data_IF_764910301874
#
_entry.id   IF_764910301874
#
_cell.length_a   1.000
_cell.length_b   1.000
_cell.length_c   1.000
_cell.angle_alpha   90.00
_cell.angle_beta   90.00
_cell.angle_gamma   90.00
#
_symmetry.space_group_name_H-M   'P 1'
#
loop_
_entity.id
_entity.type
_entity.pdbx_description
1 polymer ?
#
# COMPACT_ATOMS: atom_id res chain seq x y z
N UNK A 1 9.89 7.74 0.17
CA UNK A 1 8.11 6.48 -0.41
C UNK A 1 7.28 6.95 -0.05
N UNK A 2 7.33 8.26 0.66
CA UNK A 2 6.06 8.85 0.92
C UNK A 2 5.65 10.53 -0.17
N UNK A 3 5.38 10.15 -1.30
CA UNK A 3 4.79 11.42 -2.42
C UNK A 3 3.61 12.02 -1.93
N UNK A 4 3.85 13.08 -1.65
CA UNK A 4 1.96 13.62 -1.47
C UNK A 4 2.24 14.34 -2.54
N UNK A 5 2.94 13.72 -3.83
CA UNK A 5 2.48 14.79 -4.73
C UNK A 5 1.52 13.74 -5.79
N UNK A 6 2.03 11.91 -5.67
CA UNK A 6 1.23 11.41 -6.06
C UNK A 6 0.16 10.50 -5.13
N UNK A 7 -0.04 10.50 -3.86
CA UNK A 7 -0.84 9.63 -2.91
C UNK A 7 -1.20 10.74 -1.83
N UNK A 8 -2.15 10.10 -1.32
CA UNK A 8 -3.02 10.95 -0.09
C UNK A 8 -2.18 10.64 1.40
N UNK A 9 -2.02 11.16 1.92
CA UNK A 9 -1.08 11.73 3.31
C UNK A 9 -1.16 10.32 4.33
N UNK A 10 -2.31 9.91 4.41
CA UNK A 10 -2.26 8.63 5.89
C UNK A 10 -1.13 7.27 5.47
N UNK A 11 -0.60 7.18 4.47
CA UNK A 11 0.73 6.42 4.41
C UNK A 11 1.87 7.14 4.85
N UNK A 12 2.47 7.78 4.68
CA UNK A 12 3.87 8.83 5.09
C UNK A 12 3.27 9.13 6.32
N UNK A 13 2.08 9.58 6.98
CA UNK A 13 1.97 10.07 7.87
C UNK A 13 2.08 8.90 9.04
N UNK A 14 1.44 7.31 8.70
CA UNK A 14 1.24 6.29 9.94
C UNK A 14 2.98 5.67 9.86
N UNK A 15 3.66 5.93 8.44
CA UNK A 15 5.85 5.83 8.58
C UNK A 15 5.99 6.69 9.54
N UNK A 16 6.29 7.92 9.39
CA UNK A 16 6.72 8.82 10.06
C UNK A 16 6.54 8.87 11.55
N UNK A 17 4.79 8.60 11.71
CA UNK A 17 4.62 8.61 13.03
C UNK A 17 5.12 7.63 13.86
N UNK A 18 5.28 6.62 13.12
CA UNK A 18 5.71 5.00 14.29
C UNK A 18 7.07 4.99 14.26
N UNK A 19 7.98 5.50 12.83
CA UNK A 19 9.23 5.87 12.90
C UNK A 19 9.98 6.48 14.04
N UNK A 20 8.90 7.67 13.93
CA UNK A 20 9.68 8.53 15.13
C UNK A 20 9.73 7.70 16.38
N UNK A 21 8.62 7.12 17.19
CA UNK A 21 8.14 6.50 18.16
C UNK A 21 9.55 5.02 18.07
N UNK A 22 9.45 3.93 17.23
CA UNK A 22 10.12 3.12 17.30
C UNK A 22 11.37 2.69 16.73
N UNK A 23 12.13 4.63 16.34
CA UNK A 23 12.96 4.33 15.66
C UNK A 23 13.07 4.00 14.10
N UNK A 24 14.06 4.63 13.05
CA UNK A 24 14.55 5.02 11.84
C UNK A 24 15.37 3.88 11.52
N UNK A 25 14.82 2.54 10.72
CA UNK A 25 15.91 1.19 10.44
C UNK A 25 14.77 0.50 9.56
N UNK A 26 15.28 -0.16 9.17
CA UNK A 26 14.89 -1.23 8.74
C UNK A 26 14.06 -2.46 9.27
N UNK A 27 14.40 -2.32 10.60
CA UNK A 27 13.61 -3.46 11.01
C UNK A 27 12.28 -3.04 11.72
N UNK A 28 12.19 -1.57 12.23
CA UNK A 28 11.05 -0.59 12.67
C UNK A 28 10.14 -1.16 11.51
N UNK A 29 10.53 0.01 10.11
CA UNK A 29 10.02 -0.34 8.97
C UNK A 29 9.12 -1.45 8.86
N UNK A 30 9.98 -2.84 8.63
CA UNK A 30 9.23 -3.98 8.58
C UNK A 30 8.36 -4.70 9.69
N UNK A 31 8.89 -4.31 10.45
CA UNK A 31 7.18 -4.02 11.99
C UNK A 31 6.38 -3.61 11.33
N UNK A 32 6.36 -2.32 11.52
CA UNK A 32 5.14 -1.30 11.04
C UNK A 32 4.28 -2.88 9.73
N UNK A 33 4.99 -3.01 8.58
CA UNK A 33 4.46 -3.93 7.63
C UNK A 33 3.52 -4.70 8.07
N UNK A 34 4.51 -5.77 9.21
CA UNK A 34 3.91 -6.75 9.51
C UNK A 34 2.31 -6.24 10.58
N UNK A 35 2.86 -5.49 11.23
CA UNK A 35 1.47 -5.02 12.29
C UNK A 35 0.61 -4.33 11.13
N UNK A 36 0.94 -3.95 10.35
CA UNK A 36 -0.70 -3.35 9.04
C UNK A 36 -1.24 -4.78 8.53
N UNK A 37 -0.34 -6.49 8.43
CA UNK A 37 -1.29 -7.20 8.20
C UNK A 37 -1.80 -7.97 9.37
N UNK A 38 -1.35 -7.92 10.30
CA UNK A 38 -2.05 -8.37 11.74
C UNK A 38 -3.27 -8.17 11.70
N UNK A 39 -3.57 -6.75 12.00
CA UNK A 39 -4.33 -5.57 11.97
C UNK A 39 -5.61 -5.81 10.82
N UNK A 40 -5.66 -6.01 10.03
CA UNK A 40 -6.31 -7.06 8.53
C UNK A 40 -6.47 -8.41 9.07
N UNK A 41 -5.71 -9.27 9.22
CA UNK A 41 -6.04 -10.57 9.82
C UNK A 41 -7.43 -10.62 11.03
N UNK A 42 -6.85 -9.76 12.00
CA UNK A 42 -7.80 -9.64 13.01
C UNK A 42 -9.11 -8.73 12.56
N UNK A 43 -9.21 -7.91 11.91
CA UNK A 43 -10.86 -7.88 10.98
C UNK A 43 -11.26 -8.37 10.38
N UNK A 44 -10.76 -9.37 9.87
CA UNK A 44 -11.26 -10.41 8.84
C UNK A 44 -11.73 -11.61 9.27
N UNK A 45 -11.25 -12.02 11.10
CA UNK A 45 -11.18 -12.84 11.98
C UNK A 45 -12.57 -12.07 12.34
N UNK A 46 -12.59 -11.23 13.23
CA UNK A 46 -13.52 -10.25 13.82
C UNK A 46 -14.63 -10.92 13.20
N UNK A 47 -14.62 -10.39 11.41
CA UNK A 47 -15.52 -10.15 10.96
C UNK A 47 -16.25 -12.08 10.91
N UNK A 48 -15.38 -12.95 10.07
CA UNK A 48 -15.90 -14.37 10.06
C UNK A 48 -16.88 -14.62 11.47
N UNK A 49 -15.83 -13.99 12.36
CA UNK A 49 -16.92 -14.51 13.84
C UNK A 49 -18.12 -14.60 13.92
N UNK A 50 -18.89 -13.98 12.82
CA UNK A 50 -20.42 -13.15 13.00
C UNK A 50 -21.09 -14.08 11.76
N UNK A 51 -19.84 -14.78 11.16
CA UNK A 51 -21.09 -15.54 10.35
C UNK A 51 -20.61 -17.29 10.31
N UNK A 52 -19.51 -17.46 10.86
CA UNK A 52 -18.78 -18.35 11.36
C UNK A 52 -18.30 -19.61 12.16
N UNK A 53 -18.40 -20.52 12.41
CA UNK A 53 -17.71 -20.62 13.70
C UNK A 53 -16.37 -20.67 14.05
N UNK A 54 -15.81 -20.72 15.56
CA UNK A 54 -14.65 -20.17 15.72
C UNK A 54 -13.71 -20.49 15.01
N UNK A 55 -13.64 -21.97 14.54
CA UNK A 55 -12.30 -22.79 14.22
C UNK A 55 -12.10 -22.46 13.10
N UNK A 56 -13.70 -21.93 12.35
CA UNK A 56 -13.64 -21.61 10.72
C UNK A 56 -13.67 -20.13 10.32
N UNK A 57 -14.11 -19.60 11.27
CA UNK A 57 -12.89 -18.04 11.25
C UNK A 57 -11.89 -17.98 11.22
N UNK A 58 -11.01 -18.40 11.95
CA UNK A 58 -9.70 -18.19 12.15
C UNK A 58 -8.93 -19.60 10.73
N UNK A 59 -10.28 -20.93 10.16
CA UNK A 59 -9.24 -21.15 9.23
C UNK A 59 -9.16 -19.98 7.97
N UNK A 60 -10.34 -19.45 7.75
CA UNK A 60 -10.81 -18.46 7.24
C UNK A 60 -9.99 -17.36 6.42
N UNK A 61 -8.95 -16.71 7.71
CA UNK A 61 -7.67 -15.81 7.88
C UNK A 61 -6.91 -16.58 6.92
N UNK A 62 -6.24 -17.78 7.96
CA UNK A 62 -5.16 -18.59 7.50
C UNK A 62 -5.29 -18.93 5.74
N UNK A 63 -6.25 -18.96 5.23
CA UNK A 63 -6.21 -19.27 3.58
C UNK A 63 -5.85 -18.56 3.26
N UNK A 64 -5.99 -17.02 3.74
CA UNK A 64 -5.48 -15.88 3.19
C UNK A 64 -3.72 -16.05 2.72
N UNK A 65 -3.33 -16.66 3.80
CA UNK A 65 -1.71 -16.54 3.17
C UNK A 65 -1.30 -17.31 1.70
N UNK A 66 -2.24 -18.34 1.57
CA UNK A 66 -2.14 -18.86 -0.01
C UNK A 66 -2.40 -17.48 -0.98
N UNK A 67 -2.72 -16.35 -0.65
CA UNK A 67 -3.14 -15.14 -1.62
C UNK A 67 -2.00 -14.39 -1.51
N UNK A 68 -1.23 -14.27 -2.82
CA UNK A 68 0.15 -13.82 -2.38
C UNK A 68 0.45 -12.36 -2.08
N UNK A 69 -0.96 -11.26 -1.73
CA UNK A 69 -1.05 -10.16 -1.18
C UNK A 69 -0.81 -10.61 0.11
N UNK A 70 -1.50 -11.30 0.76
CA UNK A 70 -0.95 -11.78 2.22
C UNK A 70 0.20 -12.23 2.70
N UNK A 71 0.50 -12.69 1.96
CA UNK A 71 1.93 -13.83 2.42
C UNK A 71 3.46 -12.90 1.60
N UNK A 72 3.84 -13.26 0.34
CA UNK A 72 4.75 -12.88 -0.28
C UNK A 72 4.74 -11.28 -0.59
N UNK A 73 3.65 -10.77 -0.59
CA UNK A 73 4.07 -9.48 -1.34
C UNK A 73 3.65 -8.52 -0.18
N UNK A 74 3.61 -9.28 1.03
CA UNK A 74 3.25 -8.37 2.44
C UNK A 74 4.71 -8.02 3.01
N UNK A 75 5.89 -8.46 2.22
CA UNK A 75 7.42 -7.73 2.55
C UNK A 75 7.01 -5.84 2.18
N UNK A 76 6.17 -5.75 1.42
CA UNK A 76 6.22 -4.13 1.17
C UNK A 76 4.96 -3.22 1.57
N UNK A 77 5.51 -2.45 2.39
CA UNK A 77 4.62 -1.28 2.72
C UNK A 77 4.45 0.04 1.59
N UNK A 78 3.52 -0.10 1.00
CA UNK A 78 3.03 1.00 0.32
C UNK A 78 1.29 1.27 0.41
N UNK A 79 1.25 2.04 -0.24
CA UNK A 79 -0.55 2.48 -0.29
C UNK A 79 -1.55 1.63 -0.28
N UNK A 80 -1.11 0.30 -1.42
CA UNK A 80 -2.14 -0.63 -1.68
C UNK A 80 -2.29 -1.49 -0.18
N UNK A 81 -0.81 -1.97 0.21
CA UNK A 81 -1.13 -3.08 0.92
C UNK A 81 -1.39 -2.04 2.47
N UNK A 82 -1.24 -0.66 3.33
CA UNK A 82 -2.13 -0.27 3.77
C UNK A 82 -3.53 -0.26 3.67
N UNK A 83 -4.10 -0.69 2.68
CA UNK A 83 -5.71 0.02 2.37
C UNK A 83 -6.39 -1.95 2.95
N UNK A 84 -5.14 -2.78 3.16
CA UNK A 84 -5.93 -4.20 2.78
C UNK A 84 -6.20 -3.96 4.48
N UNK A 85 -5.77 -3.68 5.35
CA UNK A 85 -6.34 -3.52 6.83
C UNK A 85 -7.28 -2.76 7.34
N UNK A 86 -7.29 -0.98 6.24
CA UNK A 86 -8.33 -0.21 6.03
C UNK A 86 -9.22 -0.90 5.63
N UNK A 87 -9.43 -1.00 4.48
CA UNK A 87 -10.79 -1.98 3.52
C UNK A 87 -11.27 -3.21 4.53
N UNK A 88 -10.59 -4.07 5.30
CA UNK A 88 -10.75 -4.71 6.58
C UNK A 88 -11.96 -4.02 7.46
N UNK A 89 -11.21 -3.37 8.12
CA UNK A 89 -12.19 -2.47 8.82
C UNK A 89 -13.21 -1.44 8.38
N UNK A 90 -13.07 -1.22 7.49
CA UNK A 90 -14.22 -0.32 6.64
C UNK A 90 -15.32 -1.48 6.55
N UNK A 91 -15.20 -2.83 6.15
CA UNK A 91 -15.98 -3.90 5.74
C UNK A 91 -16.29 -4.22 6.83
N UNK A 92 -15.88 -4.30 8.09
CA UNK A 92 -16.62 -4.90 9.76
C UNK A 92 -17.49 -3.87 9.91
N UNK A 93 -16.73 -2.65 9.94
CA UNK A 93 -17.94 -1.59 9.83
C UNK A 93 -18.94 -1.29 9.91
N UNK A 94 -18.75 -1.25 8.37
CA UNK A 94 -20.06 -1.35 7.81
C UNK A 94 -21.19 -2.56 7.66
N UNK A 95 -20.60 -3.90 8.35
CA UNK A 95 -21.28 -5.30 8.56
C UNK A 95 -21.93 -4.89 10.14
N UNK A 96 -21.21 -4.07 11.23
CA UNK A 96 -21.68 -3.69 12.46
C UNK A 96 -22.94 -2.96 12.44
N UNK A 97 -22.24 -1.80 11.94
CA UNK A 97 -23.33 -0.49 11.61
C UNK A 97 -24.77 -1.08 10.93
N UNK A 98 -24.96 -2.22 10.04
CA UNK A 98 -26.20 -2.44 9.47
C UNK A 98 -26.56 -3.71 10.95
N UNK A 99 -26.06 -4.51 10.87
CA UNK A 99 -26.09 -5.38 11.33
C UNK A 99 -26.89 -5.31 13.35
N UNK A 100 -25.87 -4.25 13.80
CA UNK A 100 -26.20 -3.56 15.35
C UNK A 100 -27.14 -2.37 15.25
N UNK A 101 -27.15 -1.67 14.15
CA UNK A 101 -27.83 -0.18 14.35
C UNK A 101 -27.07 0.63 15.19
N UNK A 102 -25.68 0.70 15.85
CA UNK A 102 -25.59 1.44 16.65
C UNK A 102 -24.45 2.77 15.97
N UNK A 103 -25.05 3.62 16.62
CA UNK A 103 -24.54 5.25 16.11
C UNK A 103 -23.32 5.35 16.11
N UNK A 104 -22.10 4.38 16.92
CA UNK A 104 -20.58 4.63 17.31
C UNK A 104 -19.90 3.66 15.78
N UNK A 105 -20.59 2.81 15.27
CA UNK A 105 -19.95 1.98 14.30
C UNK A 105 -20.47 2.72 12.93
N UNK A 106 -21.84 3.60 13.07
CA UNK A 106 -21.60 4.33 11.93
C UNK A 106 -21.09 5.88 11.80
N UNK A 107 -20.45 6.48 13.28
CA UNK A 107 -19.61 7.27 13.37
C UNK A 107 -17.81 7.00 12.32
N UNK A 108 -17.75 5.58 13.45
CA UNK A 108 -16.56 5.11 12.88
C UNK A 108 -16.57 4.75 11.50
N UNK A 109 -17.59 4.49 11.03
CA UNK A 109 -17.63 4.44 9.12
C UNK A 109 -17.17 5.22 8.76
N UNK A 110 -18.29 6.62 8.88
CA UNK A 110 -17.65 7.63 8.43
C UNK A 110 -16.39 8.10 8.04
N UNK A 111 -15.85 8.18 9.59
CA UNK A 111 -14.45 8.49 10.19
C UNK A 111 -13.22 7.43 9.29
N UNK A 112 -13.39 6.08 9.44
CA UNK A 112 -12.27 4.97 8.72
C UNK A 112 -12.42 4.98 6.86
N UNK A 113 -13.81 5.00 6.45
CA UNK A 113 -13.73 6.05 5.09
C UNK A 113 -13.11 6.52 4.39
N UNK A 114 -13.40 8.21 5.30
CA UNK A 114 -12.50 8.73 4.97
C UNK A 114 -10.53 8.78 5.41
N UNK A 115 -10.36 8.00 6.10
CA UNK A 115 -9.16 7.37 6.16
C UNK A 115 -8.62 6.49 4.96
N UNK A 116 -9.59 5.79 4.85
CA UNK A 116 -9.64 4.86 3.04
C UNK A 116 -9.26 5.86 1.84
N UNK A 117 -9.62 6.75 1.86
CA UNK A 117 -9.72 7.61 0.68
C UNK A 117 -8.14 8.93 0.98
N UNK A 118 -8.18 8.83 1.92
CA UNK A 118 -7.01 9.33 2.51
C UNK A 118 -6.01 8.83 2.25
N UNK A 119 -5.71 7.49 2.42
CA UNK A 119 -4.66 6.14 2.03
C UNK A 119 -4.27 5.99 0.31
N UNK A 120 -6.07 6.02 0.23
CA UNK A 120 -5.78 6.13 -1.67
C UNK A 120 -6.63 6.11 -1.91
N UNK A 121 -7.11 6.70 -3.06
CA UNK A 121 -8.90 7.29 -3.88
C UNK A 121 -8.94 6.04 -4.52
N UNK A 122 -8.20 5.05 -4.91
CA UNK A 122 -8.57 3.29 -5.33
C UNK A 122 -9.87 3.13 -4.25
N UNK A 123 -10.01 3.60 -3.15
CA UNK A 123 -11.23 2.90 -1.99
C UNK A 123 -12.40 3.24 -2.74
N UNK A 124 -12.66 4.51 -3.61
CA UNK A 124 -13.46 4.55 -4.37
C UNK A 124 -14.36 3.51 -4.97
N UNK A 125 -13.41 2.69 -5.28
CA UNK A 125 -13.79 1.28 -5.98
C UNK A 125 -15.11 0.50 -4.60
N UNK A 126 -14.75 0.47 -3.56
CA UNK A 126 -15.35 -0.03 -2.23
C UNK A 126 -16.51 0.55 -1.70
N UNK A 127 -16.19 1.59 -1.46
CA UNK A 127 -17.30 2.62 -0.23
C UNK A 127 -18.49 2.85 -1.30
N UNK A 128 -18.67 3.13 -2.75
CA UNK A 128 -19.98 2.53 -3.13
C UNK A 128 -20.63 1.23 -2.80
N UNK A 129 -20.32 0.30 -2.57
CA UNK A 129 -20.31 -1.17 -2.68
C UNK A 129 -21.41 -0.97 -1.02
N UNK A 130 -20.45 -0.56 0.17
CA UNK A 130 -21.23 -0.12 1.32
C UNK A 130 -22.61 0.55 0.93
N UNK A 131 -22.67 1.90 0.11
CA UNK A 131 -23.79 2.39 0.09
C UNK A 131 -24.90 1.87 -0.93
N UNK A 132 -24.52 0.99 -2.02
CA UNK A 132 -25.52 0.41 -2.74
C UNK A 132 -26.13 -0.84 -2.21
N UNK A 133 -25.17 -1.68 -1.27
CA UNK A 133 -25.57 -1.98 -0.50
C UNK A 133 -26.88 -1.98 0.73
N UNK A 134 -26.79 -0.53 0.97
CA UNK A 134 -27.71 0.00 1.88
C UNK A 134 -29.20 0.16 0.81
N UNK A 135 -28.96 0.44 -0.68
CA UNK A 135 -30.47 1.00 -1.28
C UNK A 135 -31.00 -0.50 -1.50
N UNK A 136 -29.93 -1.46 -2.14
CA UNK A 136 -30.45 -2.66 -2.85
C UNK A 136 -30.95 -3.39 -1.74
N UNK A 137 -30.39 -3.85 -0.78
CA UNK A 137 -30.94 -4.89 0.23
C UNK A 137 -32.02 -4.66 1.27
N UNK A 138 -33.36 -5.54 1.84
CA UNK A 138 -33.91 -5.33 2.96
C UNK A 138 -33.16 -4.81 4.08
N UNK A 139 -32.70 -5.07 4.49
CA UNK A 139 -31.33 -5.04 5.67
C UNK A 139 -30.84 -3.65 5.49
N UNK A 140 -30.24 -3.37 4.71
CA UNK A 140 -29.58 -2.17 4.28
C UNK A 140 -30.40 -0.68 4.38
N UNK A 141 -31.89 -1.39 3.52
CA UNK A 141 -32.95 -0.12 3.42
C UNK A 141 -33.19 0.12 4.95
N UNK A 142 -33.59 -1.21 5.40
CA UNK A 142 -34.22 -0.45 6.82
C UNK A 142 -33.45 0.52 7.61
N UNK A 143 -32.18 0.61 7.79
CA UNK A 143 -31.05 1.55 8.12
C UNK A 143 -31.23 3.02 7.56
N UNK A 144 -31.51 2.98 6.09
CA UNK A 144 -31.73 4.14 5.52
C UNK A 144 -32.91 4.99 6.79
N UNK A 145 -34.08 4.34 7.04
CA UNK A 145 -34.80 4.99 7.93
C UNK A 145 -34.53 5.63 9.22
N UNK A 146 -33.26 5.63 9.42
CA UNK A 146 -32.08 5.51 10.83
C UNK A 146 -31.48 6.53 10.42
N UNK A 147 -30.82 7.23 11.81
CA UNK A 147 -30.31 8.90 11.33
C UNK A 147 -28.55 8.40 11.26
N UNK A 148 -28.28 7.09 11.42
CA UNK A 148 -27.10 6.40 11.58
C UNK A 148 -26.35 6.52 9.92
N UNK A 149 -26.89 5.72 9.23
CA UNK A 149 -26.32 6.57 7.81
C UNK A 149 -26.15 7.82 7.61
N UNK A 150 -26.76 8.51 7.94
CA UNK A 150 -26.19 9.78 7.78
C UNK A 150 -25.04 10.62 8.32
N UNK A 151 -25.58 10.04 9.76
CA UNK A 151 -23.75 10.57 10.29
C UNK A 151 -22.96 10.24 9.78
N UNK A 152 -22.67 8.61 9.24
CA UNK A 152 -21.48 8.29 8.71
C UNK A 152 -20.86 9.22 7.32
N UNK A 153 -21.80 9.52 6.67
CA UNK A 153 -21.95 10.62 5.39
C UNK A 153 -21.42 11.86 5.90
N UNK A 154 -22.42 12.52 7.18
CA UNK A 154 -21.59 14.06 6.83
C UNK A 154 -19.77 13.73 7.95
N UNK A 155 -19.87 12.32 9.10
CA UNK A 155 -18.32 12.27 9.23
C UNK A 155 -17.38 12.38 8.32
N UNK A 156 -17.87 11.45 7.00
CA UNK A 156 -17.01 11.59 5.76
C UNK A 156 -17.00 12.67 4.97
N UNK A 157 -17.72 13.08 4.88
CA UNK A 157 -17.83 14.61 4.45
C UNK A 157 -17.07 15.45 5.00
N UNK A 158 -17.08 15.54 5.84
CA UNK A 158 -15.91 17.05 6.92
C UNK A 158 -14.49 16.39 6.93
N UNK A 159 -14.05 14.51 7.22
CA UNK A 159 -13.05 14.50 6.69
C UNK A 159 -12.42 14.83 5.59
N UNK A 160 -13.65 14.30 4.31
CA UNK A 160 -13.11 14.86 3.32
C UNK A 160 -12.97 15.99 2.13
N UNK A 161 -14.05 16.94 3.04
CA UNK A 161 -14.03 18.22 2.44
C UNK A 161 -12.61 19.07 3.20
N UNK A 162 -12.07 19.05 4.52
CA UNK A 162 -11.19 19.08 5.38
C UNK A 162 -9.77 18.50 3.87
N UNK A 163 -9.57 17.79 3.80
CA UNK A 163 -8.69 17.03 3.32
C UNK A 163 -8.73 17.69 1.44
N UNK A 164 -9.67 18.09 1.30
CA UNK A 164 -9.68 18.97 -0.60
C UNK A 164 -9.56 19.89 -0.13
N UNK A 165 -10.14 20.92 0.82
CA UNK A 165 -9.55 22.15 1.34
C UNK A 165 -8.04 22.52 1.56
N UNK A 166 -7.73 21.48 2.16
CA UNK A 166 -6.01 21.44 2.74
C UNK A 166 -5.35 21.54 1.08
N UNK A 167 -5.61 20.70 0.11
CA UNK A 167 -4.66 20.21 -0.99
C UNK A 167 -4.93 21.40 -1.78
N UNK A 168 -6.28 22.08 -2.24
CA UNK A 168 -6.49 23.44 -2.94
C UNK A 168 -5.48 24.41 -2.23
N UNK A 169 -5.04 25.07 -1.31
CA UNK A 169 -5.17 25.83 -0.36
C UNK A 169 -3.36 25.80 -0.44
N UNK A 170 -2.75 24.40 -0.80
CA UNK A 170 -0.98 24.11 -0.45
C UNK A 170 -0.91 23.56 -1.86
N UNK A 171 -2.01 23.47 -2.93
CA UNK A 171 -1.40 23.49 -4.55
C UNK A 171 -0.70 21.97 -4.16
N UNK A 172 -1.36 20.79 -3.61
CA UNK A 172 -0.65 19.86 -3.25
C UNK A 172 -1.14 19.09 -4.51
N UNK A 173 -0.05 18.37 -5.31
CA UNK A 173 -0.44 17.41 -6.78
C UNK A 173 -1.42 16.50 -6.31
N UNK A 174 -2.01 15.80 -5.30
CA UNK A 174 -2.31 14.28 -4.82
C UNK A 174 -3.41 14.22 -5.56
N UNK A 175 -4.58 15.19 -5.95
CA UNK A 175 -5.49 15.36 -6.79
C UNK A 175 -5.42 15.57 -8.03
N UNK A 176 -4.32 16.03 -8.52
CA UNK A 176 -4.61 17.13 -9.77
C UNK A 176 -4.14 16.02 -11.31
N UNK A 177 -3.59 14.55 -10.47
CA UNK A 177 -3.37 13.47 -11.23
C UNK A 177 -4.13 12.61 -11.74
N UNK A 178 -5.92 12.42 -10.50
CA UNK A 178 -6.96 11.79 -11.13
C UNK A 178 -6.95 11.76 -13.01
N UNK A 179 -7.08 12.63 -13.46
CA UNK A 179 -6.88 12.23 -15.19
C UNK A 179 -6.05 11.31 -15.42
N UNK A 180 -4.53 11.54 -15.42
CA UNK A 180 -3.61 10.95 -16.10
C UNK A 180 -4.35 9.80 -16.01
N UNK A 181 -4.69 8.75 -15.13
CA UNK A 181 -4.99 7.48 -14.86
C UNK A 181 -6.08 7.19 -16.01
N UNK A 182 -6.80 8.44 -16.74
CA UNK A 182 -7.84 7.83 -17.88
C UNK A 182 -7.07 8.03 -18.84
N UNK A 183 -7.25 7.00 -19.94
CA UNK A 183 -6.66 6.85 -21.11
C UNK A 183 -7.59 5.86 -22.03
N UNK A 184 -8.28 7.23 -22.66
CA UNK A 184 -9.49 6.24 -23.68
C UNK A 184 -8.79 5.40 -24.87
N UNK A 185 -7.74 4.75 -24.75
CA UNK A 185 -6.97 3.86 -25.64
C UNK A 185 -7.72 2.40 -24.98
N UNK A 186 -7.48 1.42 -26.59
CA UNK A 186 -8.06 0.20 -26.25
C UNK A 186 -6.93 -0.62 -25.05
N UNK A 187 -5.10 -0.34 -25.06
CA UNK A 187 -4.26 -0.35 -24.29
C UNK A 187 -5.01 -0.60 -22.45
N UNK A 188 -5.71 0.67 -22.24
CA UNK A 188 -5.83 1.12 -20.99
C UNK A 188 -7.05 -0.28 -20.41
N UNK A 189 -8.18 -0.28 -21.60
CA UNK A 189 -9.37 -1.39 -21.37
C UNK A 189 -8.62 -2.71 -21.00
N UNK A 190 -8.22 -3.28 -21.74
CA UNK A 190 -7.85 -4.48 -21.74
C UNK A 190 -6.48 -4.40 -20.35
N UNK A 191 -6.19 -3.51 -19.77
CA UNK A 191 -5.39 -3.12 -18.47
C UNK A 191 -6.54 -3.97 -17.69
N UNK A 192 -7.91 -3.29 -17.31
CA UNK A 192 -9.12 -3.55 -16.67
C UNK A 192 -9.32 -5.48 -16.66
N UNK A 193 -9.58 -6.41 -17.83
CA UNK A 193 -9.75 -7.36 -18.15
C UNK A 193 -8.68 -7.81 -17.32
N UNK A 194 -6.73 -7.73 -17.56
CA UNK A 194 -5.65 -8.38 -17.11
C UNK A 194 -6.21 -8.06 -15.59
N UNK A 195 -6.53 -6.95 -15.23
CA UNK A 195 -6.51 -6.85 -13.54
C UNK A 195 -7.50 -8.41 -13.00
N UNK A 196 -8.46 -8.39 -13.29
CA UNK A 196 -9.57 -9.60 -12.79
C UNK A 196 -8.94 -10.87 -13.29
N UNK A 197 -8.68 -10.99 -14.09
CA UNK A 197 -7.79 -12.40 -14.60
C UNK A 197 -6.72 -12.72 -13.65
N UNK A 198 -5.75 -11.56 -13.43
CA UNK A 198 -4.54 -11.70 -12.46
C UNK A 198 -4.79 -11.88 -10.54
N UNK A 199 -6.13 -11.20 -10.61
CA UNK A 199 -6.78 -11.32 -9.56
C UNK A 199 -7.52 -12.92 -9.11
N UNK A 200 -7.93 -13.41 -9.97
CA UNK A 200 -8.42 -14.77 -10.19
C UNK A 200 -6.99 -15.68 -10.19
N UNK A 201 -6.21 -15.59 -10.88
CA UNK A 201 -5.11 -15.94 -10.68
C UNK A 201 -4.10 -16.26 -9.00
N UNK A 202 -4.31 -15.18 -8.77
CA UNK A 202 -3.98 -14.83 -7.12
C UNK A 202 -4.85 -15.37 -6.43
N UNK A 203 -6.14 -15.67 -6.57
CA UNK A 203 -6.94 -17.01 -6.00
C UNK A 203 -6.79 -18.22 -6.11
N UNK A 204 -5.62 -19.02 -6.71
CA UNK A 204 -5.36 -20.31 -7.44
C UNK A 204 -4.89 -21.35 -5.95
N UNK A 205 -3.84 -20.47 -5.50
CA UNK A 205 -3.15 -21.22 -4.93
C UNK A 205 -4.08 -21.88 -3.67
N UNK A 206 -4.67 -20.70 -2.89
CA UNK A 206 -5.94 -21.03 -1.46
C UNK A 206 -7.05 -21.52 -2.02
N UNK A 207 -7.46 -22.09 -3.52
CA UNK A 207 -7.87 -22.56 -3.69
C UNK A 207 -7.97 -24.48 -4.27
N UNK A 208 -6.22 -24.37 -4.40
CA UNK A 208 -6.28 -25.36 -4.69
C UNK A 208 -5.90 -26.33 -2.88
N UNK A 209 -5.27 -25.96 -2.32
CA UNK A 209 -5.09 -25.80 -1.21
C UNK A 209 -6.29 -26.33 -0.17
N UNK A 210 -7.42 -25.76 -0.39
CA UNK A 210 -8.85 -25.92 0.27
C UNK A 210 -9.23 -26.98 -0.30
N UNK A 211 -9.72 -27.07 -2.16
CA UNK A 211 -10.02 -28.65 -2.24
C UNK A 211 -8.88 -29.75 -1.87
N UNK A 212 -8.02 -29.51 -2.00
CA UNK A 212 -7.05 -30.85 -1.44
C UNK A 212 -7.73 -31.10 -0.34
N UNK A 213 -7.31 -30.00 0.62
CA UNK A 213 -8.11 -31.00 1.91
C UNK A 213 -9.52 -30.91 2.32
N UNK A 214 -10.25 -30.23 1.71
CA UNK A 214 -11.80 -30.83 1.55
C UNK A 214 -11.77 -32.23 0.88
N UNK A 215 -11.25 -32.52 -0.46
CA UNK A 215 -11.68 -33.56 -1.07
C UNK A 215 -10.82 -35.04 -0.03
N UNK A 216 -9.18 -34.84 0.31
CA UNK A 216 -8.82 -35.56 1.03
C UNK A 216 -9.80 -36.40 2.19
N UNK A 217 -10.80 -35.29 3.31
CA UNK A 217 -11.23 -35.61 3.88
C UNK A 217 -12.35 -36.11 4.22
N UNK A 218 -13.00 -35.63 2.58
CA UNK A 218 -14.57 -36.09 2.30
C UNK A 218 -14.70 -37.69 2.39
N UNK A 219 -13.79 -38.45 2.43
CA UNK A 219 -14.25 -40.34 2.64
C UNK A 219 -14.07 -40.46 4.01
N UNK A 220 -13.46 -39.53 4.71
CA UNK A 220 -13.45 -39.42 6.08
C UNK A 220 -14.39 -39.03 7.08
N UNK A 221 -15.44 -38.48 6.84
CA UNK A 221 -16.58 -38.26 7.33
C UNK A 221 -17.86 -38.33 6.85
N UNK A 222 -18.73 -39.27 7.57
CA UNK A 222 -20.08 -39.43 7.22
C UNK A 222 -20.98 -38.91 6.86
N UNK A 223 -21.93 -38.57 5.93
CA UNK A 223 -22.75 -37.43 5.86
C UNK A 223 -23.72 -37.71 6.96
N UNK A 224 -23.80 -36.39 7.59
CA UNK A 224 -24.44 -36.34 8.93
C UNK A 224 -25.57 -35.18 7.76
N UNK A 225 -26.74 -35.01 7.78
CA UNK A 225 -27.94 -34.15 7.65
C UNK A 225 -26.99 -32.80 8.03
N UNK A 226 -27.08 -31.37 7.00
CA UNK A 226 -26.87 -30.51 7.46
C UNK A 226 -27.72 -29.68 8.52
N UNK A 227 -27.78 -29.93 9.74
CA UNK A 227 -28.56 -29.38 10.99
C UNK A 227 -28.07 -28.58 11.80
N UNK A 228 -27.16 -27.71 11.36
CA UNK A 228 -26.85 -26.51 11.94
C UNK A 228 -26.83 -25.56 11.10
N UNK A 229 -28.30 -25.17 11.22
CA UNK A 229 -28.50 -23.55 10.85
C UNK A 229 -27.31 -22.88 10.90
N UNK A 230 -26.51 -22.03 10.15
CA UNK A 230 -25.60 -21.00 10.58
C UNK A 230 -26.14 -19.93 11.74
N UNK A 231 -25.57 -19.61 12.52
CA UNK A 231 -26.75 -18.36 13.58
C UNK A 231 -27.27 -18.08 12.38
N UNK A 232 -28.83 -17.61 12.98
CA UNK A 232 -29.56 -16.77 12.21
C UNK A 232 -29.53 -15.71 11.88
N UNK A 233 -28.50 -14.72 12.55
CA UNK A 233 -27.78 -13.77 12.93
C UNK A 233 -26.92 -13.45 11.83
N UNK A 234 -26.48 -14.20 11.10
CA UNK A 234 -25.07 -13.39 10.27
C UNK A 234 -25.74 -12.89 9.09
N UNK A 235 -25.19 -11.63 8.44
CA UNK A 235 -25.05 -11.12 6.99
C UNK A 235 -24.77 -11.51 5.63
N UNK A 236 -24.69 -12.83 5.61
CA UNK A 236 -23.64 -13.42 4.56
C UNK A 236 -24.10 -12.51 2.98
N UNK A 237 -24.96 -12.38 2.89
CA UNK A 237 -24.96 -11.55 1.76
C UNK A 237 -24.42 -10.39 1.27
N UNK A 238 -24.44 -9.45 2.92
CA UNK A 238 -23.30 -8.47 2.81
C UNK A 238 -21.81 -8.57 2.16
N UNK A 239 -21.03 -9.76 2.82
CA UNK A 239 -19.73 -10.16 2.70
C UNK A 239 -19.77 -10.81 1.18
N UNK A 240 -20.56 -11.52 0.63
CA UNK A 240 -20.63 -11.77 -0.78
C UNK A 240 -20.28 -10.33 -1.60
N UNK A 241 -21.63 -9.09 -1.45
CA UNK A 241 -21.58 -8.83 -1.91
C UNK A 241 -20.53 -7.40 -1.81
N UNK A 242 -19.81 -6.96 -0.82
CA UNK A 242 -18.39 -6.41 -0.25
C UNK A 242 -17.06 -7.28 -1.17
N UNK A 243 -17.70 -8.84 -1.06
CA UNK A 243 -16.38 -9.49 -2.15
C UNK A 243 -16.15 -9.05 -3.58
N UNK A 244 -17.53 -9.54 -4.50
CA UNK A 244 -17.42 -9.15 -5.81
C UNK A 244 -17.64 -8.12 -5.91
N UNK A 245 -18.48 -6.89 -5.24
CA UNK A 245 -18.43 -5.68 -5.82
C UNK A 245 -17.31 -4.76 -6.45
N UNK A 246 -16.20 -4.59 -5.02
CA UNK A 246 -15.06 -4.32 -5.70
C UNK A 246 -14.21 -4.88 -6.43
N UNK A 247 -14.33 -5.96 -6.78
CA UNK A 247 -13.37 -7.23 -7.79
C UNK A 247 -13.63 -6.78 -8.84
N UNK A 248 -15.60 -6.87 -9.74
CA UNK A 248 -16.30 -6.54 -10.58
C UNK A 248 -16.08 -5.21 -10.96
N UNK A 249 -16.32 -4.45 -10.08
CA UNK A 249 -16.54 -3.22 -10.59
C UNK A 249 -15.27 -2.25 -10.57
N UNK A 250 -14.09 -3.10 -10.06
CA UNK A 250 -13.00 -2.24 -10.51
C UNK A 250 -12.73 -2.62 -12.03
N UNK A 251 -12.98 -3.76 -12.33
CA UNK A 251 -12.99 -4.55 -13.93
C UNK A 251 -13.91 -3.91 -14.75
N UNK A 252 -15.20 -3.60 -14.40
CA UNK A 252 -16.31 -3.22 -15.21
C UNK A 252 -15.63 -1.66 -15.64
N UNK A 253 -15.79 -0.83 -14.52
CA UNK A 253 -15.54 0.80 -14.69
C UNK A 253 -14.16 0.80 -15.41
N UNK A 254 -12.83 0.50 -15.07
CA UNK A 254 -11.87 0.55 -15.98
C UNK A 254 -12.17 0.01 -17.24
N UNK A 255 -12.49 -0.59 -17.66
CA UNK A 255 -13.14 -1.50 -18.93
C UNK A 255 -13.96 0.23 -19.54
N UNK A 256 -14.92 0.26 -19.22
CA UNK A 256 -15.69 1.05 -19.52
C UNK A 256 -15.22 2.64 -19.86
N UNK A 257 -14.51 2.88 -18.79
CA UNK A 257 -13.84 4.59 -18.40
C UNK A 257 -12.78 4.80 -19.10
N UNK A 258 -11.78 3.38 -19.30
CA UNK A 258 -10.33 3.69 -20.05
C UNK A 258 -9.72 3.78 -18.88
N UNK A 259 -9.89 3.16 -17.38
CA UNK A 259 -9.00 3.29 -16.66
C UNK A 259 -7.99 1.88 -16.74
N UNK A 260 -6.77 2.51 -16.59
CA UNK A 260 -5.57 1.65 -16.58
C UNK A 260 -5.19 0.82 -15.08
N UNK A 261 -6.32 0.20 -14.88
CA UNK A 261 -5.89 -0.57 -13.33
C UNK A 261 -4.96 -1.56 -13.41
N UNK A 262 -3.95 -1.33 -12.71
CA UNK A 262 -2.46 -2.33 -12.06
C UNK A 262 -3.67 -3.42 -11.28
N UNK A 263 -2.82 -4.40 -12.06
CA UNK A 263 -2.79 -5.65 -11.34
C UNK A 263 -2.63 -5.52 -9.43
N UNK A 264 -1.72 -5.10 -9.39
CA UNK A 264 -1.57 -4.42 -8.10
C UNK A 264 -2.18 -3.83 -6.56
N UNK A 265 -3.44 -3.27 -7.92
CA UNK A 265 -4.33 -2.53 -6.77
C UNK A 265 -5.55 -3.75 -6.16
N UNK A 266 -5.45 -4.78 -6.49
CA UNK A 266 -6.54 -5.63 -6.06
C UNK A 266 -6.37 -6.58 -4.41
N UNK A 267 -4.97 -6.00 -3.88
CA UNK A 267 -4.82 -6.50 -2.77
C UNK A 267 -6.47 -6.65 -1.66
N UNK A 268 -6.53 -5.47 -1.23
CA UNK A 268 -7.71 -5.22 -0.57
C UNK A 268 -8.98 -5.75 -1.30
N UNK A 269 -9.26 -6.14 -2.44
CA UNK A 269 -10.41 -6.57 -2.97
C UNK A 269 -10.38 -8.50 -2.44
N UNK A 270 -9.09 -8.66 -2.47
CA UNK A 270 -9.40 -10.30 -2.02
C UNK A 270 -9.77 -10.73 -0.22
N UNK A 271 -9.30 -9.60 0.39
CA UNK A 271 -9.83 -9.57 1.75
C UNK A 271 -10.49 -10.84 2.02
N UNK A 272 -11.72 -11.04 1.41
CA UNK A 272 -12.91 -11.88 2.07
C UNK A 272 -12.68 -13.14 1.37
N UNK A 273 -11.88 -13.68 0.70
CA UNK A 273 -11.68 -15.16 -0.21
C UNK A 273 -11.97 -16.18 0.23
N UNK A 274 -11.64 -15.96 2.06
CA UNK A 274 -11.26 -17.58 2.72
C UNK A 274 -12.72 -17.27 3.59
N UNK A 275 -13.42 -16.06 3.33
CA UNK A 275 -14.40 -16.13 4.55
C UNK A 275 -15.82 -16.56 3.11
N UNK A 276 -15.67 -16.28 2.07
CA UNK A 276 -16.48 -16.44 1.31
C UNK A 276 -16.72 -17.86 0.58
N UNK A 277 -15.52 -18.70 0.39
CA UNK A 277 -15.13 -20.02 0.43
C UNK A 277 -15.78 -20.76 1.50
N UNK A 278 -15.70 -20.64 2.76
CA UNK A 278 -16.01 -21.65 4.00
C UNK A 278 -17.97 -21.45 4.19
N UNK A 279 -17.81 -20.13 3.61
CA UNK A 279 -19.82 -19.46 3.59
C UNK A 279 -20.42 -20.85 2.30
N UNK A 280 -19.42 -21.02 1.22
CA UNK A 280 -20.26 -21.64 -0.09
C UNK A 280 -19.64 -23.13 0.16
N UNK A 281 -18.61 -23.34 0.34
CA UNK A 281 -18.19 -24.70 0.99
C UNK A 281 -18.34 -25.23 2.59
N UNK A 282 -19.23 -24.98 3.08
CA UNK A 282 -19.27 -25.57 4.56
C UNK A 282 -18.42 -26.83 5.00
N UNK A 283 -17.51 -26.60 5.92
CA UNK A 283 -16.48 -27.43 6.07
C UNK A 283 -17.77 -28.62 7.45
N UNK A 284 -17.78 -30.17 7.00
CA UNK A 284 -18.73 -30.69 7.99
C UNK A 284 -18.16 -30.83 8.94
N UNK A 285 -19.49 -31.31 10.29
CA UNK A 285 -19.16 -30.97 11.56
C UNK A 285 -18.17 -32.15 12.27
N UNK A 286 -17.33 -31.52 13.38
CA UNK A 286 -16.14 -32.57 13.37
C UNK A 286 -15.27 -32.90 12.63
N UNK A 287 -15.18 -32.45 11.62
CA UNK A 287 -13.74 -33.07 9.98
C UNK A 287 -12.69 -32.50 10.90
N UNK A 288 -11.81 -33.18 10.48
CA UNK A 288 -10.22 -32.33 10.35
C UNK A 288 -9.19 -31.46 10.03
N UNK A 289 -10.78 -31.26 9.10
CA UNK A 289 -9.99 -30.46 7.72
C UNK A 289 -9.95 -29.02 8.18
N UNK A 290 -11.08 -28.37 9.23
CA UNK A 290 -10.67 -27.18 9.78
C UNK A 290 -8.64 -26.90 10.40
N UNK A 291 -8.57 -28.15 11.14
CA UNK A 291 -7.03 -27.91 11.52
C UNK A 291 -6.14 -28.16 10.40
N UNK A 292 -6.20 -29.00 9.52
CA UNK A 292 -5.33 -29.11 7.86
C UNK A 292 -5.66 -27.87 7.78
N UNK A 293 -6.24 -27.16 7.02
CA UNK A 293 -6.08 -25.63 6.70
C UNK A 293 -5.32 -24.80 7.38
N UNK A 294 -5.73 -25.02 8.79
CA UNK A 294 -4.63 -23.84 9.89
C UNK A 294 -3.56 -24.31 9.30
N UNK A 295 -3.21 -25.76 10.41
CA UNK A 295 -1.41 -26.31 9.84
C UNK A 295 -1.20 -25.99 8.51
N UNK A 296 -1.55 -25.92 7.44
CA UNK A 296 -1.19 -25.97 6.27
C UNK A 296 -0.23 -24.69 6.28
N UNK A 297 -1.30 -23.50 6.51
CA UNK A 297 -1.01 -22.05 7.08
C UNK A 297 0.18 -21.75 7.68
N UNK A 298 -0.08 -21.85 8.63
CA UNK A 298 1.50 -21.95 9.37
C UNK A 298 2.80 -23.21 8.48
N UNK A 299 2.71 -24.46 8.23
CA UNK A 299 3.79 -24.51 6.94
C UNK A 299 3.78 -23.77 5.93
N UNK A 300 3.14 -23.38 5.36
CA UNK A 300 3.77 -22.28 4.08
C UNK A 300 4.11 -21.32 5.16
N UNK A 301 4.03 -20.69 6.52
CA UNK A 301 4.80 -19.25 7.05
C UNK A 301 5.75 -20.12 7.42
N UNK A 302 6.05 -20.92 7.90
CA UNK A 302 7.95 -21.79 7.89
C UNK A 302 8.49 -21.63 6.33
N UNK A 303 7.96 -22.00 5.86
CA UNK A 303 8.19 -22.59 4.23
C UNK A 303 8.66 -21.32 3.05
N UNK A 304 7.76 -20.25 3.39
CA UNK A 304 8.03 -18.86 2.85
C UNK A 304 8.93 -18.18 2.87
N UNK A 305 9.60 -17.51 4.04
CA UNK A 305 10.98 -17.20 3.89
C UNK A 305 12.04 -17.88 3.80
N UNK A 306 12.28 -19.31 3.95
CA UNK A 306 13.14 -19.72 2.87
C UNK A 306 13.45 -19.85 1.63
N UNK A 307 11.81 -20.16 1.14
CA UNK A 307 12.06 -20.09 -0.50
C UNK A 307 12.15 -18.60 -1.01
N UNK A 308 11.51 -17.59 -0.62
CA UNK A 308 11.96 -16.15 -1.07
C UNK A 308 13.28 -16.17 -0.90
N UNK A 309 13.97 -16.37 0.43
CA UNK A 309 15.64 -16.34 0.49
C UNK A 309 16.21 -16.83 -0.60
N UNK A 310 16.09 -18.35 -0.96
CA UNK A 310 16.52 -18.53 -1.68
C UNK A 310 16.16 -18.40 -3.18
N UNK A 311 15.38 -18.17 -3.88
CA UNK A 311 14.60 -17.26 -4.74
C UNK A 311 15.97 -15.68 -4.93
N UNK A 312 15.41 -14.56 -3.98
CA UNK A 312 16.61 -13.51 -3.93
C UNK A 312 17.96 -14.20 -4.13
N UNK A 313 18.99 -14.73 -3.47
CA UNK A 313 20.25 -15.39 -4.39
C UNK A 313 20.09 -15.91 -5.35
N UNK A 314 19.02 -16.65 -6.38
CA UNK A 314 19.46 -16.84 -7.41
C UNK A 314 18.98 -16.04 -8.43
N UNK A 315 18.02 -15.16 -8.38
CA UNK A 315 17.91 -14.01 -8.69
C UNK A 315 18.97 -12.52 -8.13
N UNK A 316 19.87 -13.06 -7.42
CA UNK A 316 20.82 -11.98 -7.22
C UNK A 316 21.47 -11.25 -7.87
N UNK A 317 21.67 -11.57 -9.82
CA UNK A 317 22.27 -10.57 -10.48
C UNK A 317 21.30 -9.51 -10.71
N UNK A 318 20.22 -8.85 -10.11
CA UNK A 318 19.59 -8.25 -10.58
C UNK A 318 19.89 -6.89 -9.55
N UNK A 319 20.15 -5.82 -10.45
CA UNK A 319 20.13 -4.35 -10.35
C UNK A 319 19.57 -3.87 -8.97
N UNK A 320 18.35 -4.12 -9.28
CA UNK A 320 17.13 -3.68 -7.81
C UNK A 320 18.27 -3.98 -6.38
N UNK A 321 18.65 -4.98 -6.08
CA UNK A 321 19.00 -5.86 -5.23
C UNK A 321 20.22 -5.25 -4.40
N UNK A 322 20.97 -4.43 -5.56
CA UNK A 322 22.42 -4.44 -5.58
C UNK A 322 22.46 -2.19 -5.31
N UNK A 323 21.58 -1.88 -4.13
CA UNK A 323 21.42 -0.35 -4.05
C UNK A 323 22.38 0.03 -2.82
N UNK A 324 23.65 0.90 -2.96
CA UNK A 324 24.35 1.00 -1.37
C UNK A 324 23.74 1.65 -1.09
N UNK A 325 22.40 2.15 -0.62
CA UNK A 325 21.85 3.33 -0.05
C UNK A 325 22.20 3.19 1.64
N UNK A 326 22.12 2.46 1.89
CA UNK A 326 23.08 2.36 3.59
C UNK A 326 24.50 3.15 3.79
N UNK A 327 25.17 2.76 2.98
CA UNK A 327 26.62 3.51 2.45
C UNK A 327 26.67 4.38 1.98
N UNK A 328 25.46 4.48 0.95
CA UNK A 328 25.23 6.11 0.54
C UNK A 328 25.01 7.04 1.67
N UNK A 329 24.02 6.49 2.68
CA UNK A 329 23.15 7.82 3.17
C UNK A 329 24.30 8.28 4.28
N UNK A 330 25.14 7.64 4.75
CA UNK A 330 26.46 7.43 5.59
C UNK A 330 27.24 8.43 5.05
N UNK A 331 28.01 7.94 3.76
CA UNK A 331 28.97 8.90 3.49
C UNK A 331 28.81 10.24 2.63
N UNK A 332 27.37 10.33 2.21
CA UNK A 332 27.29 11.53 1.77
C UNK A 332 26.88 12.68 3.24
N UNK A 333 26.28 11.96 4.14
CA UNK A 333 26.26 12.59 5.64
C UNK A 333 27.49 13.05 6.22
N UNK A 334 28.33 12.26 6.13
CA UNK A 334 29.97 12.63 6.36
C UNK A 334 30.32 13.49 6.01
N UNK A 335 30.27 13.68 4.44
CA UNK A 335 31.10 14.46 3.73
C UNK A 335 30.55 15.79 3.90
N UNK A 336 29.47 16.04 3.86
CA UNK A 336 28.14 16.85 3.97
C UNK A 336 29.13 17.43 5.51
N UNK A 337 29.01 17.11 6.61
CA UNK A 337 29.79 17.70 7.59
C UNK A 337 30.85 17.58 7.88
N UNK A 338 31.55 16.85 6.89
CA UNK A 338 33.43 17.15 6.75
C UNK A 338 33.48 18.53 6.35
N UNK A 339 32.74 18.98 4.82
CA UNK A 339 32.72 20.39 4.27
C UNK A 339 32.54 21.36 5.54
N UNK A 340 31.22 20.98 5.69
CA UNK A 340 30.03 22.49 6.59
C UNK A 340 29.94 22.19 7.90
N UNK A 341 30.60 21.39 8.50
CA UNK A 341 29.74 21.02 9.90
C UNK A 341 28.80 21.52 10.64
N UNK A 342 27.67 21.83 9.74
CA UNK A 342 26.48 21.54 10.23
C UNK A 342 25.27 20.15 9.72
N UNK A 343 24.49 20.18 10.43
CA UNK A 343 23.72 18.99 10.02
C UNK A 343 22.81 18.55 8.81
N UNK A 344 23.23 17.79 7.68
CA UNK A 344 22.37 17.94 6.01
C UNK A 344 20.85 18.10 6.53
N UNK A 345 20.36 19.05 6.16
CA UNK A 345 18.69 19.20 6.09
C UNK A 345 18.11 18.78 4.79
N UNK A 346 18.83 19.17 3.69
CA UNK A 346 18.29 19.14 2.24
C UNK A 346 19.05 18.39 1.41
N UNK A 347 18.29 16.94 0.62
CA UNK A 347 18.86 16.30 -0.08
C UNK A 347 18.17 16.43 -1.55
N UNK A 348 18.59 16.45 -2.42
CA UNK A 348 18.02 16.56 -3.79
C UNK A 348 18.16 15.59 -5.07
N UNK A 349 17.34 15.03 -5.83
CA UNK A 349 18.53 14.59 -6.77
C UNK A 349 17.33 13.52 -7.53
N UNK A 350 17.51 12.66 -8.60
CA UNK A 350 16.68 11.95 -9.02
C UNK A 350 16.06 10.41 -8.45
N UNK A 351 16.05 9.24 -9.33
CA UNK A 351 14.71 8.36 -8.07
C UNK A 351 16.06 7.77 -7.69
N UNK A 352 15.65 6.81 -6.12
CA UNK A 352 15.97 6.20 -5.30
C UNK A 352 17.42 6.68 -4.42
N UNK A 353 18.49 7.64 -5.07
CA UNK A 353 19.49 7.88 -4.49
C UNK A 353 19.12 8.92 -3.04
N UNK A 354 18.32 10.19 -2.80
CA UNK A 354 18.24 11.21 -1.93
C UNK A 354 16.93 10.73 -1.27
N UNK A 355 16.31 9.38 -1.69
CA UNK A 355 15.53 8.68 -0.84
C UNK A 355 16.15 7.96 -0.01
N UNK A 356 17.07 7.06 -0.14
CA UNK A 356 17.63 6.32 0.33
C UNK A 356 18.92 7.05 1.23
N UNK A 357 19.17 8.18 0.99
CA UNK A 357 19.74 8.70 1.91
C UNK A 357 18.88 9.91 3.28
N UNK A 358 17.82 10.25 2.69
CA UNK A 358 16.93 10.48 3.98
C UNK A 358 16.50 9.42 4.69
N UNK A 359 16.40 8.47 4.16
CA UNK A 359 16.32 6.90 5.11
C UNK A 359 17.84 6.59 5.94
N UNK A 360 18.41 6.65 5.83
CA UNK A 360 19.83 6.34 6.15
C UNK A 360 20.85 7.07 6.67
N UNK A 361 20.63 8.37 6.10
CA UNK A 361 21.04 9.44 6.93
C UNK A 361 20.88 9.62 8.63
N UNK A 362 21.93 10.11 9.51
CA UNK A 362 21.50 10.14 10.67
C UNK A 362 20.78 11.66 10.87
N UNK A 363 20.91 12.54 9.69
CA UNK A 363 19.83 13.71 9.94
C UNK A 363 18.70 13.60 9.28
N UNK A 364 18.65 12.81 8.75
CA UNK A 364 17.25 12.47 7.99
C UNK A 364 16.42 13.58 7.27
N UNK A 365 17.94 14.05 6.07
CA UNK A 365 17.30 15.22 5.47
C UNK A 365 15.35 15.32 4.32
N UNK A 366 15.25 16.20 4.31
CA UNK A 366 14.02 16.76 3.37
C UNK A 366 14.41 16.32 2.41
N UNK A 367 13.67 15.79 1.45
CA UNK A 367 14.06 15.58 -0.21
C UNK A 367 13.32 16.79 -1.36
N UNK A 368 14.02 16.88 -2.21
CA UNK A 368 13.81 17.61 -2.80
C UNK A 368 13.60 16.49 -4.36
N UNK A 369 12.56 16.13 -4.13
CA UNK A 369 11.98 15.17 -5.46
C UNK A 369 12.37 15.35 -6.90
N UNK A 370 13.41 15.00 -7.72
CA UNK A 370 13.82 15.42 -9.03
C UNK A 370 14.50 16.56 -9.12
N UNK A 371 14.39 17.52 -8.35
CA UNK A 371 14.67 18.48 -8.23
C UNK A 371 13.67 19.15 -8.72
N UNK A 372 12.40 18.96 -8.01
CA UNK A 372 11.31 20.17 -8.92
C UNK A 372 10.68 20.39 -7.39
N UNK A 373 9.86 21.80 -6.85
CA UNK A 373 9.48 22.26 -6.36
C UNK A 373 8.11 21.58 -6.24
N UNK A 374 7.32 21.48 -7.49
CA UNK A 374 5.73 20.68 -7.56
C UNK A 374 5.83 19.55 -6.85
N UNK A 375 7.41 18.82 -6.83
CA UNK A 375 7.18 17.16 -6.55
C UNK A 375 7.43 17.62 -4.68
N UNK A 376 7.65 18.56 -4.24
CA UNK A 376 7.96 18.86 -2.81
C UNK A 376 8.11 20.31 -2.43
N UNK A 377 6.44 20.70 -2.41
CA UNK A 377 6.41 22.10 -2.47
C UNK A 377 6.29 22.64 -0.61
N UNK A 378 6.92 21.99 0.27
CA UNK A 378 7.42 22.32 1.36
C UNK A 378 9.10 22.62 1.29
N UNK A 379 9.94 22.93 0.16
CA UNK A 379 10.83 22.96 0.75
C UNK A 379 10.82 24.12 -0.56
N UNK A 380 11.28 25.26 0.48
CA UNK A 380 11.83 26.60 -0.52
C UNK A 380 13.01 27.45 -0.68
N UNK A 381 12.79 27.95 -1.63
CA UNK A 381 13.92 28.89 -1.95
C UNK A 381 14.86 29.39 -0.55
N UNK A 382 14.58 29.74 0.16
CA UNK A 382 14.51 30.43 1.53
C UNK A 382 15.25 29.25 2.22
N UNK A 383 14.79 28.05 2.41
CA UNK A 383 14.92 26.52 2.94
C UNK A 383 16.80 26.52 2.46
N UNK A 384 16.74 26.40 1.09
CA UNK A 384 17.92 25.96 0.45
C UNK A 384 19.12 27.36 0.71
N UNK A 385 18.81 28.41 0.70
CA UNK A 385 19.58 29.71 0.97
C UNK A 385 20.30 29.24 2.66
N UNK A 386 19.22 29.27 3.27
CA UNK A 386 19.56 28.74 5.00
C UNK A 386 20.66 27.55 5.42
N UNK A 387 19.96 26.68 5.05
CA UNK A 387 20.40 25.09 4.86
C UNK A 387 21.53 24.59 4.09
N UNK A 388 21.56 24.99 2.96
CA UNK A 388 22.38 24.41 2.01
C UNK A 388 21.64 23.02 1.57
N UNK A 389 22.09 22.93 0.10
CA UNK A 389 21.64 20.89 -0.07
C UNK A 389 22.46 20.65 -1.03
N UNK A 390 22.42 18.86 -1.07
CA UNK A 390 23.49 17.90 -1.53
C UNK A 390 22.53 17.36 -2.35
N UNK A 391 22.76 17.65 -3.90
CA UNK A 391 22.37 17.42 -4.91
C UNK A 391 23.68 15.88 -5.59
N UNK A 392 22.32 14.48 -5.79
CA UNK A 392 23.05 13.70 -6.15
C UNK A 392 22.04 12.83 -7.31
N UNK A 393 22.74 12.65 -8.33
CA UNK A 393 22.30 11.44 -9.42
C UNK A 393 22.96 10.01 -9.80
N UNK A 394 22.28 9.03 -10.11
CA UNK A 394 22.96 8.20 -10.49
C UNK A 394 23.47 8.43 -11.46
N UNK A 395 24.69 7.92 -12.34
CA UNK A 395 25.26 8.53 -13.32
C UNK A 395 24.84 7.84 -14.65
N UNK A 396 23.85 6.96 -14.58
CA UNK A 396 23.16 6.54 -15.50
C UNK A 396 21.59 7.50 -15.61
N UNK A 397 21.59 7.99 -14.70
CA UNK A 397 20.41 9.36 -14.50
C UNK A 397 20.70 10.60 -15.43
N UNK A 398 20.31 10.57 -16.42
CA UNK A 398 20.75 11.18 -17.56
C UNK A 398 19.62 12.93 -16.96
N UNK A 399 18.35 13.13 -16.96
CA UNK A 399 17.19 13.59 -16.26
C UNK A 399 17.72 14.42 -15.06
N UNK A 400 18.42 13.54 -14.03
CA UNK A 400 18.55 14.16 -12.78
C UNK A 400 19.58 14.54 -13.02
N UNK A 401 20.49 14.54 -14.03
CA UNK A 401 21.80 15.19 -14.68
C UNK A 401 21.21 16.74 -14.84
N UNK A 402 20.68 16.78 -16.08
CA UNK A 402 19.86 17.69 -16.58
C UNK A 402 19.30 18.96 -15.62
N UNK A 403 18.49 18.37 -14.98
CA UNK A 403 17.78 19.01 -13.84
C UNK A 403 18.52 20.13 -12.71
N UNK A 404 19.92 19.05 -12.47
CA UNK A 404 20.95 19.29 -11.71
C UNK A 404 21.50 20.76 -12.59
N UNK A 405 22.03 20.30 -13.78
CA UNK A 405 22.62 21.73 -14.08
C UNK A 405 21.61 22.55 -14.53
N UNK A 406 20.93 22.62 -14.81
CA UNK A 406 18.93 23.59 -14.94
C UNK A 406 18.88 24.49 -13.59
N UNK A 407 18.83 23.73 -12.46
CA UNK A 407 18.50 24.47 -11.53
C UNK A 407 20.18 24.55 -10.61
N UNK A 408 21.07 24.54 -11.13
CA UNK A 408 21.99 24.72 -10.29
C UNK A 408 23.84 24.82 -11.82
N UNK A 409 23.53 25.73 -12.24
CA UNK A 409 24.35 26.06 -13.45
C UNK A 409 26.18 26.16 -12.71
N UNK A 410 26.21 26.55 -11.87
CA UNK A 410 27.37 27.13 -11.66
C UNK A 410 28.28 26.21 -10.52
N UNK A 411 27.56 25.09 -10.51
CA UNK A 411 28.24 23.51 -10.31
C UNK A 411 28.74 22.46 -10.62
N UNK A 412 29.64 22.10 -10.15
CA UNK A 412 29.97 21.04 -11.41
C UNK A 412 29.81 19.62 -10.91
N UNK A 413 29.21 18.70 -11.31
CA UNK A 413 28.91 17.13 -11.15
C UNK A 413 30.36 16.10 -11.00
N UNK A 414 30.92 16.12 -9.27
CA UNK A 414 31.73 14.91 -9.24
C UNK A 414 31.30 13.86 -9.24
N UNK A 415 32.28 12.68 -9.61
CA UNK A 415 31.86 11.37 -9.89
C UNK A 415 31.98 10.47 -7.88
N UNK A 416 31.18 10.10 -7.93
CA UNK A 416 31.03 9.06 -6.36
C UNK A 416 30.90 7.97 -6.76
N UNK A 417 32.27 6.55 -6.41
CA UNK A 417 31.41 5.40 -6.24
C UNK A 417 31.23 5.34 -4.96
N UNK A 418 29.98 4.52 -4.79
CA UNK A 418 29.77 3.93 -3.21
C UNK A 418 29.54 2.21 -3.35
N UNK A 419 30.27 1.70 -2.73
CA UNK A 419 30.66 0.59 -2.42
C UNK A 419 29.80 -0.56 -1.23
N UNK A 420 29.09 -1.38 -1.47
CA UNK A 420 28.59 -1.87 0.07
C UNK A 420 29.01 -3.03 -0.19
N UNK A 421 29.53 -3.74 1.10
CA UNK A 421 30.08 -4.70 1.16
C UNK A 421 28.65 -6.34 1.09
N UNK A 422 29.95 -7.27 0.96
CA UNK A 422 28.90 -8.53 0.53
C UNK A 422 28.56 -8.57 1.97
N UNK A 423 27.01 -9.21 2.06
CA UNK A 423 26.25 -9.80 3.50
C UNK A 423 26.86 -10.84 3.37
N UNK A 424 26.16 -12.03 4.50
CA UNK A 424 25.87 -13.05 4.76
C UNK A 424 25.22 -13.64 3.26
N UNK A 425 24.30 -13.47 2.53
CA UNK A 425 23.75 -14.02 1.94
C UNK A 425 23.55 -12.87 0.26
N UNK A 426 23.82 -11.78 0.40
CA UNK A 426 24.33 -11.08 -0.29
C UNK A 426 25.27 -10.65 -1.17
N UNK A 427 26.44 -10.54 -2.71
CA UNK A 427 26.68 -10.45 -2.48
C UNK A 427 26.79 -8.80 -2.58
N UNK A 428 28.17 -8.15 -2.62
CA UNK A 428 28.11 -6.70 -2.75
C UNK A 428 27.87 -5.82 -3.47
N UNK A 429 27.87 -4.87 -4.14
CA UNK A 429 27.49 -4.19 -4.55
C UNK A 429 28.37 -2.67 -4.91
N UNK A 430 28.62 -2.21 -6.00
CA UNK A 430 28.89 -1.17 -6.77
C UNK A 430 27.54 -0.27 -7.65
N UNK A 431 28.00 1.42 -7.30
CA UNK A 431 27.45 1.90 -7.91
C UNK A 431 27.83 3.47 -8.08
N UNK A 432 27.81 3.92 -9.18
CA UNK A 432 28.69 5.38 -9.73
C UNK A 432 27.13 6.60 -9.48
N UNK A 433 27.77 7.33 -8.68
CA UNK A 433 26.95 8.53 -8.47
C UNK A 433 27.89 10.39 -8.73
N UNK A 434 27.03 11.05 -9.43
CA UNK A 434 27.16 12.24 -9.47
C UNK A 434 26.48 13.03 -8.58
N UNK A 435 27.38 13.99 -7.77
CA UNK A 435 26.83 14.77 -6.52
C UNK A 435 27.97 16.14 -6.72
N UNK A 436 27.18 16.94 -6.14
CA UNK A 436 27.28 18.50 -5.37
C UNK A 436 26.65 18.95 -4.59
N UNK A 437 27.33 19.92 -3.70
CA UNK A 437 27.24 21.06 -2.66
C UNK A 437 27.31 21.70 -2.76
N UNK A 438 26.02 22.54 -2.35
CA UNK A 438 25.50 24.10 -2.39
C UNK A 438 25.47 24.51 -1.00
N UNK A 439 26.54 25.42 -0.48
CA UNK A 439 26.53 25.51 0.75
C UNK A 439 25.62 26.60 1.23
N UNK A 440 25.67 26.73 2.96
CA UNK A 440 24.34 27.57 3.13
C UNK A 440 24.72 28.87 3.39
N UNK A 441 23.84 29.88 2.83
CA UNK A 441 24.51 31.48 2.69
C UNK A 441 24.43 31.39 1.14
N UNK A 442 24.34 30.25 -0.21
CA UNK A 442 24.53 30.76 -1.42
C UNK A 442 23.08 31.64 -1.59
N UNK A 443 23.59 32.03 -3.17
CA UNK A 443 22.48 33.35 -3.85
C UNK A 443 21.43 32.15 -3.89
N UNK A 444 20.14 32.95 -3.79
CA UNK A 444 18.91 32.30 -4.33
C UNK A 444 18.25 31.47 -5.46
N UNK A 445 18.17 30.51 -5.61
CA UNK A 445 17.97 29.31 -6.90
C UNK A 445 16.50 29.75 -7.36
N UNK A 446 16.21 29.80 -8.79
CA UNK A 446 14.94 29.88 -9.36
C UNK A 446 14.47 28.00 -9.48
N UNK A 447 13.88 27.60 -8.52
CA UNK A 447 12.98 26.16 -7.87
C UNK A 447 11.84 26.32 -8.97
N UNK A 448 11.43 27.25 -10.15
CA UNK A 448 10.51 27.23 -11.10
C UNK A 448 11.34 26.33 -12.70
N UNK A 449 12.44 26.82 -12.35
CA UNK A 449 12.89 26.49 -13.82
C UNK A 449 12.82 24.80 -14.48
N UNK A 450 12.84 24.00 -12.91
CA UNK A 450 12.78 22.29 -13.46
C UNK A 450 11.11 21.97 -14.02
N UNK A 451 10.83 21.95 -15.17
CA UNK A 451 9.72 21.45 -14.91
C UNK A 451 9.19 20.00 -14.62
N UNK A 452 8.59 19.43 -14.09
CA UNK A 452 7.69 18.32 -13.64
C UNK A 452 8.00 17.33 -14.93
N UNK A 453 7.94 16.05 -13.97
CA UNK A 453 7.79 15.17 -14.24
C UNK A 453 6.47 14.78 -14.43
N UNK A 454 5.81 13.95 -15.93
CA UNK A 454 4.67 13.76 -15.85
C UNK A 454 4.42 12.72 -15.36
N UNK A 455 3.70 12.05 -15.00
CA UNK A 455 3.79 10.64 -13.73
C UNK A 455 3.27 9.68 -15.24
N UNK A 456 3.14 9.94 -16.40
CA UNK A 456 3.26 8.21 -16.90
C UNK A 456 5.01 8.01 -17.04
N UNK A 457 5.75 9.07 -17.44
CA UNK A 457 6.75 8.79 -17.42
C UNK A 457 7.95 8.05 -16.10
N UNK A 458 7.35 8.12 -14.97
CA UNK A 458 7.88 8.06 -13.60
C UNK A 458 7.35 6.66 -13.46
N UNK A 459 5.77 5.84 -14.07
CA UNK A 459 5.41 4.88 -13.58
C UNK A 459 6.23 3.82 -15.04
N UNK A 460 7.22 4.51 -15.90
CA UNK A 460 7.78 3.24 -17.11
C UNK A 460 9.47 3.35 -16.82
N UNK A 461 10.16 3.93 -15.29
CA UNK A 461 10.76 3.89 -14.88
C UNK A 461 11.16 2.59 -13.65
N UNK A 462 9.66 2.42 -13.01
CA UNK A 462 9.80 1.20 -12.30
C UNK A 462 9.04 -0.01 -12.26
#
# INVERSE_FOLDING_TARGET
MGSYHLHPPVLPWMIAGFLKVAGINNWTYNLLTQLNFLLAFYCIWRLAREVLPPMSALAAVCLLEFVPYFSFFSMRLNHSSMLIPIWALTILLGYFSIQRGQYRYWIALGLISGVAMLTKYYSAAMLPGIALYLLLFPKGRETLKTVGPYLSVVVFLVVMGWHLWYVDNHQIGTVTHIGDYVASDFSSRIKAIRFLIAQLLYLVPLLLVFFFVLFHNRHKTQPQETGSTPPDQGLPSFIYWMFLFPLIGTAVVGFLVGIGASSRWGGPTLNLAGIVLLLYWPLAKGSPSRKHLIRAAFVWLLLLPPMLLFSGLVTSGHDMYHFPGKELGRKMTAMWRGAYQVPLRIVGGGHGAPNSIAFNSTDHPSVLQHLSHAWSPWINKEDIVRDGIAVICLASDTRCVENARTLFPGYSLNPLTVKAEPGLFFPGSERDFLYFFVPPGSPEVDLESVKPLPMRADQQAE
#
